data_IF_244546708337
#
_entry.id   IF_244546708337
#
_cell.length_a   1.000
_cell.length_b   1.000
_cell.length_c   1.000
_cell.angle_alpha   90.00
_cell.angle_beta   90.00
_cell.angle_gamma   90.00
#
_symmetry.space_group_name_H-M   'P 1'
#
loop_
_entity.id
_entity.type
_entity.pdbx_description
1 polymer ?
#
# COMPACT_ATOMS: atom_id res chain seq x y z
N UNK A 1 -27.50 -20.64 13.92
CA UNK A 1 -26.36 -19.79 13.72
C UNK A 1 -25.14 -20.87 13.70
N UNK A 2 -25.33 -21.22 15.67
CA UNK A 2 -23.41 -21.98 15.11
C UNK A 2 -23.27 -23.04 14.67
N UNK A 3 -24.14 -23.73 13.76
CA UNK A 3 -23.47 -24.50 12.59
C UNK A 3 -22.87 -24.23 11.64
N UNK A 4 -23.87 -22.87 11.34
CA UNK A 4 -23.03 -21.57 10.39
C UNK A 4 -21.93 -21.39 10.54
N UNK A 5 -21.89 -20.84 11.98
CA UNK A 5 -20.17 -20.36 12.24
C UNK A 5 -19.16 -21.39 12.45
N UNK A 6 -19.78 -22.92 12.40
CA UNK A 6 -18.78 -24.37 12.10
C UNK A 6 -18.30 -24.13 10.85
N UNK A 7 -19.13 -24.16 9.97
CA UNK A 7 -18.92 -23.79 8.11
C UNK A 7 -17.95 -23.15 7.98
N UNK A 8 -18.31 -21.71 8.23
CA UNK A 8 -17.82 -20.57 7.72
C UNK A 8 -16.36 -20.35 8.75
N UNK A 9 -16.09 -21.61 10.04
CA UNK A 9 -14.80 -21.24 10.46
C UNK A 9 -13.89 -22.40 9.64
N UNK A 10 -14.40 -23.31 9.21
CA UNK A 10 -13.90 -24.80 8.68
C UNK A 10 -12.89 -24.14 7.33
N UNK A 11 -14.33 -23.12 6.36
CA UNK A 11 -13.93 -22.46 5.25
C UNK A 11 -12.26 -21.49 5.47
N UNK A 12 -12.93 -20.65 6.29
CA UNK A 12 -12.27 -19.47 6.36
C UNK A 12 -10.87 -19.54 6.70
N UNK A 13 -10.50 -20.80 7.73
CA UNK A 13 -9.07 -21.31 8.47
C UNK A 13 -8.56 -22.23 6.89
N UNK A 14 -9.17 -22.82 5.78
CA UNK A 14 -8.49 -23.23 4.74
C UNK A 14 -8.14 -22.47 3.56
N UNK A 15 -9.05 -20.86 3.84
CA UNK A 15 -8.45 -20.24 3.12
C UNK A 15 -7.24 -18.98 3.97
N UNK A 16 -7.52 -18.63 4.78
CA UNK A 16 -6.39 -17.86 5.61
C UNK A 16 -4.96 -18.80 5.69
N UNK A 17 -5.22 -20.43 5.53
CA UNK A 17 -3.91 -21.16 5.21
C UNK A 17 -3.57 -21.54 3.75
N UNK A 18 -4.35 -20.97 3.03
CA UNK A 18 -4.12 -21.40 1.70
C UNK A 18 -3.06 -19.63 1.13
N UNK A 19 -3.92 -18.55 1.98
CA UNK A 19 -3.32 -16.91 1.93
C UNK A 19 -2.15 -16.97 2.12
N UNK A 20 -1.50 -17.56 3.50
CA UNK A 20 -0.49 -17.55 4.25
C UNK A 20 0.34 -18.19 4.02
N UNK A 21 0.47 -19.70 3.16
CA UNK A 21 1.72 -20.06 2.56
C UNK A 21 1.22 -19.71 0.54
N UNK A 22 0.58 -19.22 0.23
CA UNK A 22 1.03 -18.92 -1.47
C UNK A 22 2.03 -17.62 -1.72
N UNK A 23 2.58 -18.17 -3.19
CA UNK A 23 3.43 -17.11 -3.21
C UNK A 23 2.87 -15.83 -2.88
N UNK A 24 3.94 -14.94 -3.08
CA UNK A 24 3.85 -13.50 -2.94
C UNK A 24 2.76 -12.64 -3.93
N UNK A 25 1.84 -12.57 -3.81
CA UNK A 25 1.00 -11.67 -4.73
C UNK A 25 1.33 -9.99 -5.12
N UNK A 26 2.21 -10.13 -6.32
CA UNK A 26 3.15 -8.97 -6.91
C UNK A 26 1.93 -8.19 -7.54
N UNK A 27 0.52 -8.31 -7.93
CA UNK A 27 -0.69 -7.24 -8.61
C UNK A 27 0.03 -7.68 -9.72
N UNK A 28 0.97 -8.33 -10.55
CA UNK A 28 1.30 -8.43 -11.77
C UNK A 28 1.54 -9.43 -12.62
N UNK A 29 1.54 -10.64 -12.17
CA UNK A 29 1.84 -12.37 -12.07
C UNK A 29 0.81 -12.71 -13.07
N UNK A 30 -0.72 -12.65 -12.82
CA UNK A 30 -1.37 -13.28 -12.86
C UNK A 30 -1.75 -14.74 -12.09
N UNK A 31 -0.84 -14.84 -10.75
CA UNK A 31 -0.90 -15.86 -10.74
C UNK A 31 -1.85 -15.61 -8.99
N UNK A 32 -2.73 -16.06 -9.36
CA UNK A 32 -4.16 -16.22 -8.13
C UNK A 32 -3.84 -15.20 -6.96
N UNK A 33 -4.57 -14.54 -6.96
CA UNK A 33 -4.73 -12.71 -5.82
C UNK A 33 -6.24 -14.50 -5.12
N UNK A 34 -6.46 -13.49 -4.38
CA UNK A 34 -7.28 -14.12 -2.94
C UNK A 34 -8.90 -14.56 -3.37
N UNK A 35 -9.08 -14.56 -4.88
CA UNK A 35 -10.05 -15.08 -5.34
C UNK A 35 -9.37 -16.47 -7.01
N UNK A 36 -8.99 -16.94 -6.00
CA UNK A 36 -8.14 -18.24 -7.88
C UNK A 36 -9.81 -18.82 -7.97
N UNK A 37 -9.89 -19.38 -9.11
CA UNK A 37 -10.83 -20.17 -9.42
C UNK A 37 -10.49 -21.62 -8.60
N UNK A 38 -9.10 -22.03 -8.88
CA UNK A 38 -8.89 -22.74 -7.80
C UNK A 38 -9.20 -22.70 -6.45
N UNK A 39 -9.22 -21.89 -5.53
CA UNK A 39 -9.14 -21.43 -3.72
C UNK A 39 -11.11 -21.32 -4.34
N UNK A 40 -11.93 -20.69 -4.91
CA UNK A 40 -12.76 -20.48 -4.69
C UNK A 40 -13.80 -22.16 -4.93
N UNK A 41 -13.06 -22.94 -5.81
CA UNK A 41 -13.66 -24.36 -6.02
C UNK A 41 -13.38 -25.57 -4.55
N UNK A 42 -11.48 -24.84 -4.15
CA UNK A 42 -12.04 -25.75 -2.66
C UNK A 42 -12.84 -25.35 -1.19
N UNK A 43 -12.78 -23.62 -1.51
CA UNK A 43 -13.61 -22.86 -0.73
C UNK A 43 -14.96 -23.94 -0.22
N UNK A 44 -15.67 -23.77 -1.85
CA UNK A 44 -17.17 -24.40 -2.19
C UNK A 44 -17.42 -25.46 -1.74
N UNK A 45 -16.49 -26.26 -2.00
CA UNK A 45 -16.29 -28.16 -1.83
C UNK A 45 -16.29 -28.03 -0.50
N UNK A 46 -15.40 -27.70 0.41
CA UNK A 46 -15.17 -27.55 1.50
C UNK A 46 -16.43 -27.53 2.50
N UNK A 47 -17.00 -26.61 2.04
CA UNK A 47 -18.08 -25.80 2.67
C UNK A 47 -19.48 -26.34 2.34
N UNK A 48 -19.85 -27.19 1.36
CA UNK A 48 -20.49 -27.87 1.12
C UNK A 48 -20.19 -29.64 1.73
N UNK A 49 -19.50 -30.15 2.06
CA UNK A 49 -19.11 -31.34 3.06
C UNK A 49 -19.32 -31.15 4.24
N UNK A 50 -18.43 -29.70 4.55
CA UNK A 50 -18.88 -29.44 6.12
C UNK A 50 -20.46 -29.02 6.44
N UNK A 51 -20.78 -28.42 5.62
CA UNK A 51 -22.43 -28.07 6.23
C UNK A 51 -23.74 -29.63 6.06
N UNK A 52 -23.10 -30.46 4.83
CA UNK A 52 -23.97 -31.55 5.27
C UNK A 52 -23.17 -32.20 6.22
N UNK A 53 -22.05 -32.10 6.69
CA UNK A 53 -21.53 -32.78 8.01
C UNK A 53 -22.16 -32.57 9.55
N UNK A 54 -22.28 -31.31 9.54
CA UNK A 54 -22.63 -30.52 10.24
C UNK A 54 -25.07 -30.61 10.95
N UNK A 55 -25.06 -31.15 9.23
CA UNK A 55 -26.90 -31.67 9.29
C UNK A 55 -27.35 -30.31 8.99
N UNK A 56 -26.71 -29.19 8.48
CA UNK A 56 -27.42 -28.25 8.14
C UNK A 56 -29.00 -28.29 7.18
N UNK A 57 -29.74 -27.72 7.55
CA UNK A 57 -31.19 -28.13 6.63
C UNK A 57 -30.77 -27.19 5.23
N UNK A 58 -31.14 -27.56 4.44
CA UNK A 58 -30.72 -26.97 3.24
C UNK A 58 -29.34 -26.96 2.69
N UNK A 59 -28.55 -27.82 3.20
CA UNK A 59 -27.18 -27.53 3.30
C UNK A 59 -26.39 -27.35 1.64
N UNK A 60 -26.55 -27.53 0.29
CA UNK A 60 -26.56 -27.00 -1.17
C UNK A 60 -26.51 -25.81 -0.89
N UNK A 61 -28.22 -25.41 -0.72
CA UNK A 61 -28.35 -23.61 -0.71
C UNK A 61 -27.40 -22.68 0.07
N UNK A 62 -27.26 -23.31 1.57
CA UNK A 62 -26.20 -22.77 2.88
C UNK A 62 -24.60 -22.67 2.27
N UNK A 63 -24.17 -23.90 1.39
CA UNK A 63 -23.21 -24.01 0.75
C UNK A 63 -23.18 -22.62 -0.32
N UNK A 64 -23.84 -22.65 -1.23
CA UNK A 64 -23.67 -21.50 -2.16
C UNK A 64 -24.16 -20.02 -2.00
N UNK A 65 -24.99 -20.23 -1.18
CA UNK A 65 -25.53 -18.53 -0.53
C UNK A 65 -24.22 -18.18 0.41
N UNK A 66 -23.81 -19.00 1.17
CA UNK A 66 -22.27 -18.77 1.87
C UNK A 66 -21.13 -18.27 1.43
N UNK A 67 -21.16 -19.18 0.19
CA UNK A 67 -19.60 -18.93 -0.59
C UNK A 67 -19.93 -17.45 -1.16
N UNK A 68 -20.69 -17.19 -1.77
CA UNK A 68 -21.13 -16.06 -2.26
C UNK A 68 -21.12 -14.75 -1.37
N UNK A 69 -21.63 -14.84 0.04
CA UNK A 69 -21.58 -13.96 0.69
C UNK A 69 -20.22 -13.65 1.24
N UNK A 70 -19.60 -14.89 1.64
CA UNK A 70 -17.87 -14.81 2.37
C UNK A 70 -17.11 -14.10 0.94
N UNK A 71 -17.37 -14.11 0.17
CA UNK A 71 -16.92 -13.54 -1.46
C UNK A 71 -17.33 -12.03 -1.34
N UNK A 72 -18.39 -11.56 -1.34
CA UNK A 72 -18.90 -10.29 -1.31
C UNK A 72 -18.28 -9.39 -0.19
N UNK A 73 -18.19 -10.16 1.36
CA UNK A 73 -17.68 -9.68 2.30
C UNK A 73 -16.62 -9.39 2.08
N UNK A 74 -15.63 -10.12 1.74
CA UNK A 74 -14.15 -10.72 1.78
C UNK A 74 -13.65 -9.30 0.54
N UNK A 75 -14.34 -8.85 -0.21
CA UNK A 75 -14.44 -7.90 -1.77
C UNK A 75 -14.50 -6.58 -0.75
N UNK A 76 -15.70 -6.55 0.09
CA UNK A 76 -15.91 -5.35 1.32
C UNK A 76 -14.65 -5.12 2.52
N UNK A 77 -14.35 -5.90 2.99
CA UNK A 77 -13.09 -5.83 3.57
C UNK A 77 -11.93 -5.80 3.37
N UNK A 78 -11.51 -6.06 2.09
CA UNK A 78 -10.60 -5.56 1.62
C UNK A 78 -10.19 -4.28 1.16
N UNK A 79 -11.14 -3.58 0.83
CA UNK A 79 -10.82 -2.28 0.52
C UNK A 79 -10.23 -0.98 1.56
N UNK A 80 -10.85 -2.14 3.18
CA UNK A 80 -10.14 -1.04 4.19
C UNK A 80 -8.49 -1.93 5.06
N UNK A 81 -8.58 -2.96 4.05
CA UNK A 81 -6.98 -3.54 4.82
C UNK A 81 -5.77 -3.01 4.61
N UNK A 82 -4.86 -2.74 4.92
CA UNK A 82 -3.83 -1.78 4.74
C UNK A 82 -3.02 -2.94 3.85
N UNK A 83 -2.15 -1.89 3.53
CA UNK A 83 -1.05 -2.65 3.07
C UNK A 83 -0.10 -3.49 3.60
N UNK A 84 0.13 -4.62 3.18
CA UNK A 84 1.42 -5.32 4.69
C UNK A 84 2.84 -4.22 4.94
N UNK A 85 2.88 -3.92 3.66
CA UNK A 85 4.10 -2.85 3.52
C UNK A 85 4.12 -1.61 4.00
N UNK A 86 2.63 -1.43 4.40
CA UNK A 86 2.99 0.28 5.11
C UNK A 86 3.13 0.12 6.40
N UNK A 87 2.72 -1.18 7.39
CA UNK A 87 3.05 -1.23 8.77
C UNK A 87 4.04 -2.28 9.07
N UNK A 88 5.03 -2.67 8.11
CA UNK A 88 5.60 -4.19 7.71
C UNK A 88 5.50 -5.17 8.74
N UNK A 89 4.66 -5.39 8.53
CA UNK A 89 3.41 -7.30 9.60
C UNK A 89 3.63 -8.29 8.26
N UNK A 90 3.70 -9.39 8.84
CA UNK A 90 3.31 -10.21 8.14
C UNK A 90 1.99 -10.99 7.15
N UNK A 91 2.11 -10.83 6.18
CA UNK A 91 0.60 -10.95 5.07
C UNK A 91 -0.09 -11.81 5.94
N UNK A 92 0.17 -12.73 6.78
CA UNK A 92 -0.59 -14.23 7.14
C UNK A 92 -1.65 -13.69 7.75
N UNK A 93 -1.16 -12.33 8.56
CA UNK A 93 -2.01 -12.09 9.32
C UNK A 93 -3.52 -10.94 8.85
N UNK A 94 -3.51 -10.82 7.38
CA UNK A 94 -4.23 -10.61 6.55
C UNK A 94 -5.20 -12.27 6.25
N UNK A 95 -4.83 -13.12 6.51
CA UNK A 95 -6.00 -14.43 6.74
C UNK A 95 -6.98 -14.48 7.45
N UNK A 96 -7.00 -13.05 8.30
CA UNK A 96 -8.36 -13.10 9.21
C UNK A 96 -9.49 -12.25 8.79
N UNK A 97 -9.27 -11.47 7.31
CA UNK A 97 -10.28 -10.86 6.64
C UNK A 97 -11.18 -12.42 5.95
N UNK A 98 -10.53 -13.51 5.89
CA UNK A 98 -10.95 -14.66 4.70
C UNK A 98 -11.84 -14.60 5.89
N UNK A 99 -11.05 -15.56 7.39
CA UNK A 99 -11.72 -15.97 8.54
C UNK A 99 -12.76 -15.29 8.92
N UNK A 100 -12.93 -14.07 8.84
CA UNK A 100 -14.14 -13.31 9.25
C UNK A 100 -15.53 -13.15 8.88
N UNK A 101 -14.99 -13.06 6.67
CA UNK A 101 -15.97 -13.06 5.77
C UNK A 101 -16.24 -14.64 5.81
N UNK A 102 -15.82 -15.72 6.06
CA UNK A 102 -16.42 -17.13 6.18
C UNK A 102 -17.10 -17.24 7.15
N UNK A 103 -17.14 -16.96 8.11
CA UNK A 103 -17.38 -17.18 9.56
C UNK A 103 -19.04 -16.39 9.44
N UNK A 104 -18.97 -14.78 9.00
CA UNK A 104 -20.04 -14.04 9.10
C UNK A 104 -20.69 -14.94 7.47
N UNK A 105 -20.51 -14.72 6.75
CA UNK A 105 -21.08 -15.12 5.35
C UNK A 105 -21.82 -16.32 5.42
N UNK A 106 -21.38 -17.85 5.79
CA UNK A 106 -22.15 -19.17 6.25
C UNK A 106 -22.96 -18.82 7.39
N UNK A 107 -22.61 -17.95 8.47
CA UNK A 107 -23.77 -17.55 9.39
C UNK A 107 -25.34 -17.24 9.04
N UNK A 108 -24.63 -15.78 8.48
CA UNK A 108 -25.91 -15.39 7.16
C UNK A 108 -26.58 -16.29 6.50
N UNK A 109 -26.19 -17.23 5.53
CA UNK A 109 -26.31 -18.05 4.63
C UNK A 109 -27.10 -19.31 5.38
N UNK A 110 -26.97 -19.85 6.55
CA UNK A 110 -27.22 -20.76 7.63
C UNK A 110 -28.44 -20.36 8.28
N UNK A 111 -28.72 -19.00 8.36
CA UNK A 111 -30.04 -18.15 9.30
C UNK A 111 -31.13 -17.80 8.55
N UNK A 112 -30.54 -17.12 6.88
CA UNK A 112 -31.50 -16.75 6.09
C UNK A 112 -32.74 -17.53 5.78
N UNK A 113 -32.28 -18.85 5.75
CA UNK A 113 -33.58 -19.79 5.08
C UNK A 113 -34.37 -20.67 6.77
N UNK A 114 -33.64 -20.55 7.93
CA UNK A 114 -34.51 -21.15 8.79
C UNK A 114 -35.93 -20.70 8.79
N UNK A 115 -36.49 -21.25 9.83
CA UNK A 115 -38.05 -21.30 9.85
C UNK A 115 -38.47 -20.05 11.20
N UNK A 116 -37.86 -19.08 10.95
CA UNK A 116 -38.18 -17.79 12.20
C UNK A 116 -39.07 -16.74 11.74
N UNK A 117 -40.29 -16.97 12.61
CA UNK A 117 -41.74 -16.47 12.51
C UNK A 117 -41.81 -15.01 11.88
N UNK A 118 -40.36 -14.23 11.68
CA UNK A 118 -40.24 -12.87 11.39
C UNK A 118 -39.20 -12.36 10.25
N UNK A 119 -39.92 -11.98 9.33
CA UNK A 119 -39.19 -12.12 7.72
C UNK A 119 -38.31 -10.28 7.49
N UNK A 120 -39.00 -9.77 8.48
CA UNK A 120 -38.79 -8.72 9.20
C UNK A 120 -36.92 -8.35 9.58
N UNK A 121 -36.30 -9.34 10.29
CA UNK A 121 -35.19 -9.87 10.79
C UNK A 121 -34.56 -10.21 9.42
N UNK A 122 -34.68 -10.97 8.21
CA UNK A 122 -33.99 -11.50 7.26
C UNK A 122 -33.63 -10.40 6.59
N UNK A 123 -34.82 -9.53 6.02
CA UNK A 123 -34.44 -8.32 5.38
C UNK A 123 -33.43 -7.62 6.46
N UNK A 124 -33.21 -6.72 7.49
CA UNK A 124 -32.14 -6.36 8.38
C UNK A 124 -31.23 -6.90 8.22
N UNK A 125 -31.01 -8.10 8.28
CA UNK A 125 -29.27 -8.77 7.69
C UNK A 125 -28.72 -8.76 6.48
N UNK A 126 -29.81 -9.19 5.72
CA UNK A 126 -29.19 -9.25 4.09
C UNK A 126 -29.17 -7.72 3.76
N UNK A 127 -29.77 -6.74 4.62
CA UNK A 127 -30.24 -5.37 4.31
C UNK A 127 -28.22 -4.19 4.68
N UNK A 128 -28.35 -4.89 5.99
CA UNK A 128 -27.23 -4.86 6.23
C UNK A 128 -25.84 -5.46 5.52
N UNK A 129 -25.55 -6.45 5.40
CA UNK A 129 -24.78 -6.88 4.62
C UNK A 129 -24.83 -6.47 3.07
N UNK A 130 -25.48 -5.93 2.74
CA UNK A 130 -25.54 -5.12 1.59
C UNK A 130 -25.38 -3.48 1.61
N UNK A 131 -25.30 -3.17 2.62
CA UNK A 131 -25.10 -1.63 3.07
C UNK A 131 -23.42 -1.86 3.35
N UNK A 132 -22.75 -2.97 3.84
CA UNK A 132 -21.61 -3.14 4.26
C UNK A 132 -21.01 -3.05 3.01
N UNK A 133 -21.79 -3.76 1.75
CA UNK A 133 -20.70 -3.73 0.53
C UNK A 133 -20.88 -2.65 0.12
N UNK A 134 -21.66 -2.40 -0.18
CA UNK A 134 -22.39 -0.64 -1.17
C UNK A 134 -21.55 0.17 -0.53
N UNK A 135 -21.23 0.35 0.76
CA UNK A 135 -20.14 1.15 1.95
C UNK A 135 -19.10 1.30 2.00
N UNK A 136 -18.38 0.13 1.31
CA UNK A 136 -16.55 -0.53 1.59
C UNK A 136 -16.30 0.80 -0.17
N UNK A 137 -17.22 0.40 -0.77
CA UNK A 137 -16.90 1.75 -2.19
C UNK A 137 -16.37 3.07 -2.01
N UNK A 138 -17.15 4.00 -1.92
CA UNK A 138 -16.71 4.94 -1.09
C UNK A 138 -15.76 5.35 -0.22
N UNK A 139 -15.70 4.56 0.92
CA UNK A 139 -14.60 4.60 1.54
C UNK A 139 -13.35 4.11 1.67
N UNK A 140 -13.15 3.15 0.66
CA UNK A 140 -11.83 2.66 -0.15
C UNK A 140 -11.14 3.81 0.02
N UNK A 141 -11.10 5.13 -0.38
CA UNK A 141 -9.93 5.85 -1.08
C UNK A 141 -9.89 6.79 0.57
N UNK A 142 -10.75 6.79 0.85
CA UNK A 142 -10.08 7.93 2.49
C UNK A 142 -9.51 6.32 3.52
N UNK A 143 -10.02 5.44 3.76
CA UNK A 143 -8.54 4.32 3.91
C UNK A 143 -7.52 3.81 4.06
N UNK A 144 -7.53 4.19 2.40
CA UNK A 144 -5.80 3.71 2.02
C UNK A 144 -5.56 5.31 2.18
N UNK A 145 -5.79 6.63 1.99
CA UNK A 145 -5.32 7.77 2.76
C UNK A 145 -4.87 7.71 3.85
N UNK A 146 -5.55 7.17 4.78
CA UNK A 146 -5.70 6.77 6.42
C UNK A 146 -4.45 6.07 6.20
N UNK A 147 -4.47 5.00 5.92
CA UNK A 147 -3.54 4.17 5.94
C UNK A 147 -1.95 4.44 5.25
N UNK A 148 -1.78 5.04 4.58
CA UNK A 148 -0.74 6.10 3.65
C UNK A 148 -0.11 6.92 4.86
N UNK A 149 -0.95 7.61 4.90
CA UNK A 149 -0.55 8.53 6.20
C UNK A 149 -0.04 8.16 7.33
N UNK A 150 -0.46 7.50 7.90
CA UNK A 150 -0.02 6.36 9.17
C UNK A 150 1.60 5.97 8.73
N UNK A 151 1.64 5.26 7.66
CA UNK A 151 2.69 4.86 6.93
C UNK A 151 3.55 5.57 6.64
N UNK A 152 4.09 6.76 6.40
CA UNK A 152 4.68 7.62 6.82
C UNK A 152 4.83 8.46 8.11
N UNK A 153 4.09 8.55 8.92
CA UNK A 153 4.76 8.55 10.02
C UNK A 153 5.29 7.44 11.31
N UNK A 154 5.19 6.37 10.47
CA UNK A 154 6.03 5.17 10.85
C UNK A 154 7.07 5.20 10.94
N UNK A 155 7.47 5.57 9.19
CA UNK A 155 8.89 5.42 8.48
C UNK A 155 10.00 5.55 9.71
N UNK A 156 9.60 6.90 10.37
CA UNK A 156 10.20 8.12 11.12
C UNK A 156 11.49 8.36 10.79
N UNK A 157 11.38 8.82 9.50
CA UNK A 157 11.64 9.73 8.10
C UNK A 157 11.08 11.67 8.51
N UNK A 158 11.97 12.22 8.64
CA UNK A 158 11.58 13.58 9.18
C UNK A 158 10.69 13.79 7.21
N UNK A 159 9.45 14.38 7.59
CA UNK A 159 8.41 14.66 6.33
C UNK A 159 8.80 15.83 6.01
N UNK A 160 9.52 16.00 5.07
CA UNK A 160 10.20 17.54 4.55
C UNK A 160 9.83 17.21 3.19
N UNK A 161 9.21 18.54 2.51
CA UNK A 161 9.18 19.00 0.86
C UNK A 161 9.68 20.04 0.75
N UNK A 162 10.74 19.97 -0.45
CA UNK A 162 10.54 21.52 -1.16
C UNK A 162 9.53 22.18 -1.88
N UNK A 163 10.09 23.48 -1.80
CA UNK A 163 9.15 24.04 -2.95
C UNK A 163 9.88 24.76 -4.10
N UNK A 164 9.69 23.75 -4.77
CA UNK A 164 10.87 24.11 -6.36
C UNK A 164 10.19 24.99 -7.49
N UNK A 165 10.38 26.32 -7.73
CA UNK A 165 10.21 26.99 -8.52
C UNK A 165 10.04 26.64 -9.61
N UNK A 166 8.90 26.55 -10.64
CA UNK A 166 8.38 25.79 -12.05
C UNK A 166 8.17 24.40 -11.82
N UNK A 167 8.28 23.76 -10.56
CA UNK A 167 7.81 22.06 -10.76
C UNK A 167 6.78 22.11 -9.40
N UNK A 168 6.10 21.08 -9.67
CA UNK A 168 5.41 20.50 -8.64
C UNK A 168 5.40 18.88 -7.91
N UNK A 169 5.29 19.12 -6.98
CA UNK A 169 5.22 17.65 -6.47
C UNK A 169 3.80 16.68 -7.52
N UNK A 170 4.62 15.22 -8.02
CA UNK A 170 3.63 14.75 -8.79
C UNK A 170 3.25 13.49 -8.35
N UNK A 171 4.40 13.23 -7.79
CA UNK A 171 4.21 11.67 -7.40
C UNK A 171 5.00 10.92 -6.18
N UNK A 172 4.70 10.57 -5.03
CA UNK A 172 5.44 9.86 -3.78
C UNK A 172 5.47 8.70 -3.83
N UNK A 173 6.27 7.88 -3.96
CA UNK A 173 6.48 6.66 -3.31
C UNK A 173 5.78 6.01 -2.51
N UNK A 174 5.31 4.66 -2.35
CA UNK A 174 4.64 4.29 -1.52
C UNK A 174 5.24 4.19 -0.23
N UNK A 175 5.16 4.52 1.18
CA UNK A 175 6.34 4.12 2.01
C UNK A 175 6.10 2.40 2.58
N UNK A 176 7.58 2.07 2.52
CA UNK A 176 7.85 0.55 2.94
C UNK A 176 8.55 0.62 4.11
N UNK A 177 7.37 -0.09 5.34
CA UNK A 177 8.03 0.04 6.93
C UNK A 177 8.48 -1.67 7.12
N UNK A 178 9.53 -1.64 7.31
CA UNK A 178 9.97 -2.92 7.98
C UNK A 178 10.72 -3.02 6.58
N UNK A 179 10.88 -2.84 5.93
CA UNK A 179 11.88 -3.70 4.73
C UNK A 179 13.39 -3.05 4.83
N UNK A 180 14.42 -4.09 3.88
CA UNK A 180 15.33 -4.77 4.25
C UNK A 180 16.45 -3.53 4.55
N UNK A 181 15.89 -2.36 3.04
CA UNK A 181 16.90 -1.13 3.09
C UNK A 181 16.63 -0.50 4.16
N UNK A 182 17.15 1.01 4.22
CA UNK A 182 17.08 2.54 5.12
C UNK A 182 16.18 2.81 4.28
N UNK A 183 14.97 3.11 5.49
CA UNK A 183 13.57 3.70 5.49
C UNK A 183 13.96 5.30 4.77
N UNK A 184 13.59 5.47 3.48
CA UNK A 184 13.45 6.62 2.65
C UNK A 184 12.32 7.29 2.33
N UNK A 185 11.89 8.07 2.15
CA UNK A 185 10.81 9.12 0.94
C UNK A 185 11.06 9.34 0.10
N UNK A 186 10.56 9.29 -1.21
CA UNK A 186 11.14 9.48 -2.59
C UNK A 186 9.84 10.03 -3.17
N UNK A 187 10.70 11.12 -3.42
CA UNK A 187 9.47 12.56 -4.14
C UNK A 187 10.08 12.56 -5.58
N UNK A 188 8.52 12.88 -6.14
CA UNK A 188 8.80 13.27 -7.84
C UNK A 188 8.32 14.48 -8.42
N UNK A 189 9.12 15.59 -8.59
CA UNK A 189 8.83 16.79 -8.79
C UNK A 189 8.80 17.09 -10.26
N UNK A 190 7.64 17.52 -10.80
CA UNK A 190 7.61 17.65 -12.51
C UNK A 190 7.18 19.69 -12.76
N UNK A 191 8.24 19.48 -13.94
CA UNK A 191 7.54 20.88 -14.62
C UNK A 191 6.53 21.24 -14.83
N UNK A 192 5.84 22.17 -14.38
CA UNK A 192 4.06 23.02 -14.43
C UNK A 192 3.89 22.74 -16.06
N UNK A 193 3.01 22.26 -16.47
CA UNK A 193 2.36 22.21 -17.53
C UNK A 193 3.05 20.59 -18.47
N UNK A 194 3.98 20.45 -18.04
CA UNK A 194 4.65 19.44 -19.01
C UNK A 194 4.93 18.18 -18.09
N UNK A 195 3.87 17.87 -17.29
CA UNK A 195 3.74 16.99 -16.32
C UNK A 195 4.29 15.27 -16.98
N UNK A 196 3.88 15.29 -18.09
CA UNK A 196 3.69 14.11 -19.05
C UNK A 196 4.83 13.80 -19.75
N UNK A 197 5.72 15.08 -19.93
CA UNK A 197 6.88 15.01 -21.21
C UNK A 197 8.06 14.21 -20.60
N UNK A 198 9.07 13.96 -21.23
CA UNK A 198 10.14 13.79 -20.60
C UNK A 198 11.00 12.84 -20.01
N UNK A 199 9.62 11.92 -19.24
CA UNK A 199 10.02 10.62 -18.42
C UNK A 199 10.35 11.02 -17.11
N UNK A 200 10.46 10.26 -16.21
CA UNK A 200 11.34 10.22 -15.00
C UNK A 200 12.48 11.22 -14.82
N UNK A 201 13.97 10.78 -16.02
CA UNK A 201 14.89 11.47 -15.74
C UNK A 201 15.12 12.77 -15.68
N UNK A 202 13.83 13.82 -16.54
CA UNK A 202 13.92 15.69 -16.69
C UNK A 202 13.26 15.90 -15.46
N UNK A 203 12.50 14.79 -14.28
CA UNK A 203 12.09 15.30 -13.09
C UNK A 203 12.92 15.38 -12.37
N UNK A 204 12.79 16.27 -11.34
CA UNK A 204 13.77 15.77 -9.59
C UNK A 204 13.18 15.18 -9.33
N UNK A 205 13.81 14.42 -8.93
CA UNK A 205 14.02 13.30 -7.53
C UNK A 205 14.47 14.21 -6.38
N UNK A 206 13.72 13.57 -5.46
CA UNK A 206 14.00 14.04 -3.77
C UNK A 206 13.75 12.98 -3.24
N UNK A 207 15.20 12.42 -2.55
CA UNK A 207 15.17 11.30 -1.40
C UNK A 207 15.22 11.93 -0.20
N UNK A 208 14.49 11.99 0.72
CA UNK A 208 14.61 12.02 1.74
C UNK A 208 15.02 10.87 3.12
N UNK A 209 15.68 11.28 3.64
CA UNK A 209 16.26 10.12 4.53
C UNK A 209 16.85 10.92 6.12
N UNK A 210 16.85 9.87 6.98
CA UNK A 210 16.95 10.67 8.98
C UNK A 210 18.50 11.07 8.68
N UNK A 211 19.15 12.43 8.96
CA UNK A 211 20.06 12.43 9.20
C UNK A 211 21.29 12.23 9.94
N UNK A 212 20.66 11.12 10.87
CA UNK A 212 21.53 9.46 11.46
C UNK A 212 22.04 9.14 10.32
N UNK A 213 21.47 8.90 8.94
CA UNK A 213 21.95 7.60 8.04
C UNK A 213 23.74 8.30 7.93
N UNK A 214 23.45 9.84 7.44
CA UNK A 214 24.98 10.19 6.80
C UNK A 214 25.16 11.60 6.79
N UNK A 215 26.22 11.82 6.84
CA UNK A 215 26.51 13.47 6.66
C UNK A 215 26.29 14.08 5.16
N UNK A 216 25.83 14.83 5.27
CA UNK A 216 25.66 15.47 3.39
C UNK A 216 26.99 15.25 2.60
N UNK A 217 28.06 14.87 2.81
CA UNK A 217 29.16 14.83 2.47
C UNK A 217 29.52 13.49 1.44
N UNK A 218 29.36 12.14 2.96
CA UNK A 218 29.43 11.18 3.30
C UNK A 218 27.86 10.50 1.86
N UNK A 219 27.14 11.28 2.31
CA UNK A 219 25.89 10.92 1.00
C UNK A 219 26.05 11.41 -0.44
N UNK A 220 27.09 12.35 -0.92
CA UNK A 220 27.24 13.03 -1.81
C UNK A 220 28.35 11.76 -2.13
N UNK A 221 29.33 11.52 -1.19
CA UNK A 221 30.41 10.29 -1.75
C UNK A 221 29.88 9.21 -2.33
N UNK A 222 28.65 8.70 -1.22
CA UNK A 222 28.37 7.47 -1.23
C UNK A 222 26.42 7.88 -2.02
N UNK A 223 25.84 7.89 -2.76
CA UNK A 223 24.42 8.60 -3.10
C UNK A 223 23.53 7.07 -2.58
N UNK A 224 22.08 7.55 -2.40
CA UNK A 224 21.48 6.24 -1.77
C UNK A 224 21.13 5.50 -2.42
N UNK A 225 21.13 5.72 -4.01
CA UNK A 225 21.35 4.55 -5.46
C UNK A 225 22.90 4.58 -6.03
N UNK A 226 23.60 4.30 -5.34
CA UNK A 226 24.65 4.02 -5.77
C UNK A 226 25.61 3.70 -6.96
N UNK A 227 24.88 2.95 -7.39
CA UNK A 227 24.95 1.85 -8.42
C UNK A 227 24.70 2.77 -9.40
N UNK A 228 23.66 3.64 -9.76
CA UNK A 228 22.92 4.27 -10.92
C UNK A 228 24.39 5.54 -10.64
N UNK A 229 24.84 5.50 -9.74
CA UNK A 229 26.05 6.50 -10.27
C UNK A 229 27.47 6.23 -10.11
N UNK A 230 27.90 4.68 -10.66
CA UNK A 230 29.07 4.19 -10.99
C UNK A 230 29.75 4.63 -12.20
N UNK A 231 28.90 4.67 -13.21
CA UNK A 231 29.18 5.26 -15.03
C UNK A 231 29.20 6.50 -14.56
N UNK A 232 30.63 7.21 -14.58
CA UNK A 232 30.83 8.47 -15.17
C UNK A 232 30.17 9.39 -14.11
N UNK A 233 30.77 9.31 -13.00
CA UNK A 233 30.30 10.43 -11.79
C UNK A 233 31.58 11.23 -11.30
N UNK A 234 31.21 11.98 -11.53
CA UNK A 234 32.91 13.61 -11.09
C UNK A 234 32.31 13.38 -9.61
N UNK A 235 34.12 13.74 -9.29
CA UNK A 235 33.93 13.92 -7.67
C UNK A 235 33.10 14.39 -6.93
N UNK A 236 32.67 14.52 -5.55
CA UNK A 236 31.56 15.00 -4.85
C UNK A 236 32.50 16.37 -4.40
N UNK A 237 31.70 17.50 -4.47
CA UNK A 237 32.62 18.97 -4.30
C UNK A 237 31.26 19.93 -3.29
N UNK A 238 32.12 20.40 -2.04
CA UNK A 238 31.24 21.14 -1.36
C UNK A 238 30.67 22.38 -1.90
N UNK A 239 29.53 22.61 -2.21
CA UNK A 239 28.96 24.10 -3.04
C UNK A 239 28.94 25.29 -1.42
N UNK A 240 28.77 24.90 -0.40
CA UNK A 240 28.71 25.63 0.95
C UNK A 240 28.97 24.51 2.13
N UNK A 241 29.06 25.00 3.44
CA UNK A 241 29.68 23.93 4.58
C UNK A 241 28.59 23.10 4.66
N UNK A 242 27.28 23.19 4.50
CA UNK A 242 26.66 22.74 4.51
C UNK A 242 26.00 21.67 3.34
N UNK A 243 26.37 22.29 2.04
CA UNK A 243 25.52 21.45 0.82
C UNK A 243 27.02 21.23 0.18
N UNK A 244 26.58 19.97 -0.36
CA UNK A 244 27.78 19.02 -1.16
C UNK A 244 27.03 18.85 -2.97
N UNK A 245 27.81 18.95 -3.59
CA UNK A 245 27.12 18.27 -5.24
C UNK A 245 28.04 17.36 -5.99
N UNK A 246 27.42 16.21 -6.36
CA UNK A 246 27.93 15.36 -7.45
C UNK A 246 27.33 15.85 -8.52
N UNK A 247 28.21 15.53 -10.22
CA UNK A 247 27.93 15.30 -11.50
C UNK A 247 27.79 13.99 -11.77
N UNK A 248 26.86 13.95 -12.63
CA UNK A 248 27.20 12.34 -13.20
C UNK A 248 26.98 12.46 -14.60
N UNK A 249 26.90 11.23 -15.19
CA UNK A 249 26.77 11.19 -16.70
C UNK A 249 25.56 11.95 -17.30
N UNK A 250 25.31 12.29 -18.80
CA UNK A 250 24.45 12.96 -19.21
C UNK A 250 23.99 14.39 -18.38
N UNK A 251 24.76 14.87 -18.24
CA UNK A 251 24.19 16.48 -17.17
C UNK A 251 23.70 16.09 -15.86
N UNK A 252 23.81 14.75 -15.32
CA UNK A 252 23.01 14.39 -14.02
C UNK A 252 23.69 15.58 -13.16
N UNK A 253 23.53 15.92 -12.38
CA UNK A 253 23.49 17.31 -10.75
C UNK A 253 22.35 16.34 -10.01
N UNK A 254 23.41 16.36 -8.95
CA UNK A 254 22.85 16.01 -7.47
C UNK A 254 23.30 16.92 -6.65
N UNK A 255 22.48 17.37 -5.19
CA UNK A 255 22.76 18.55 -4.19
C UNK A 255 21.93 17.51 -3.66
N UNK A 256 22.70 17.55 -2.43
CA UNK A 256 23.34 16.89 -0.79
C UNK A 256 23.04 18.01 0.17
N UNK A 257 21.98 17.99 1.15
CA UNK A 257 22.17 18.89 2.32
C UNK A 257 21.50 17.86 3.16
N UNK A 258 22.11 18.86 4.51
CA UNK A 258 21.03 18.83 6.06
C UNK A 258 20.21 20.00 6.11
N UNK A 259 18.92 19.73 6.10
CA UNK A 259 17.93 20.26 6.81
C UNK A 259 16.39 19.86 7.76
N UNK A 260 16.32 20.34 8.97
CA UNK A 260 14.66 20.26 9.35
C UNK A 260 15.25 18.74 9.97
N UNK A 261 16.33 18.34 10.31
CA UNK A 261 16.79 16.70 11.27
C UNK A 261 16.23 15.36 9.82
N UNK A 262 16.54 16.14 8.60
CA UNK A 262 16.38 14.97 7.59
C UNK A 262 17.83 15.33 6.66
N UNK A 263 19.00 14.16 5.88
CA UNK A 263 19.39 14.39 4.81
C UNK A 263 18.49 14.25 3.73
N UNK A 264 18.66 15.26 2.87
CA UNK A 264 18.09 15.33 1.43
C UNK A 264 19.30 14.98 -0.14
N UNK A 265 18.61 14.30 -0.45
CA UNK A 265 19.58 14.09 -2.19
C UNK A 265 18.13 14.69 -3.18
N UNK A 266 18.84 16.28 -3.61
CA UNK A 266 18.11 16.48 -4.70
C UNK A 266 18.82 16.02 -5.90
N UNK A 267 18.48 15.11 -7.01
CA UNK A 267 18.67 15.10 -8.06
C UNK A 267 17.84 15.29 -9.17
N UNK A 268 18.85 15.38 -10.50
CA UNK A 268 18.36 15.66 -11.79
C UNK A 268 19.01 15.42 -13.19
N UNK A 269 18.31 15.38 -14.08
CA UNK A 269 18.83 15.06 -15.80
C UNK A 269 18.61 16.86 -16.25
N UNK A 270 17.92 17.24 -15.93
CA UNK A 270 17.11 18.27 -16.61
C UNK A 270 16.95 19.87 -15.94
N UNK A 271 18.10 19.90 -14.67
CA UNK A 271 17.87 20.61 -13.89
C UNK A 271 19.61 21.08 -13.82
N UNK A 272 19.70 22.59 -13.94
CA UNK A 272 21.22 22.71 -13.22
C UNK A 272 21.31 23.29 -11.61
N UNK A 273 22.91 22.96 -11.16
CA UNK A 273 22.77 22.94 -10.05
C UNK A 273 22.38 23.94 -9.23
N UNK A 274 22.70 25.52 -10.26
CA UNK A 274 21.92 26.58 -9.19
C UNK A 274 20.64 26.20 -8.48
N UNK A 275 19.74 25.81 -9.61
CA UNK A 275 18.05 25.66 -9.67
C UNK A 275 17.63 24.54 -7.94
N UNK A 276 18.63 23.47 -8.55
CA UNK A 276 18.64 22.44 -7.06
C UNK A 276 19.57 22.86 -6.39
N UNK A 277 20.27 23.86 -5.88
CA UNK A 277 21.07 24.51 -4.59
C UNK A 277 19.70 25.83 -4.39
N UNK A 278 19.11 26.49 -5.11
CA UNK A 278 18.02 27.38 -4.60
C UNK A 278 16.84 26.10 -4.17
N UNK A 279 16.26 25.20 -5.02
CA UNK A 279 15.42 24.46 -4.05
C UNK A 279 15.86 23.91 -2.59
N UNK A 280 17.17 23.05 -2.80
CA UNK A 280 17.48 22.94 -1.26
C UNK A 280 17.01 24.04 -0.10
N UNK A 281 16.97 25.20 -0.37
CA UNK A 281 16.94 26.53 0.22
C UNK A 281 15.16 26.63 0.88
N UNK A 282 14.44 25.94 0.25
CA UNK A 282 13.14 25.58 0.02
C UNK A 282 12.58 24.95 0.67
N UNK A 283 13.47 23.48 1.35
CA UNK A 283 13.16 22.49 2.26
C UNK A 283 12.14 22.98 3.52
N UNK A 284 11.33 22.61 3.89
CA UNK A 284 10.02 22.83 4.77
C UNK A 284 9.38 21.57 5.26
N UNK A 285 9.19 21.62 6.23
CA UNK A 285 8.21 20.66 6.99
C UNK A 285 6.92 20.22 6.20
N UNK A 286 6.23 19.06 5.83
CA UNK A 286 5.56 18.84 5.26
C UNK A 286 4.43 17.57 6.11
N UNK A 287 3.06 17.30 5.59
CA UNK A 287 2.30 16.53 6.78
C UNK A 287 1.97 15.28 5.52
N UNK A 288 2.18 14.42 6.46
CA UNK A 288 1.60 12.88 6.20
C UNK A 288 0.58 12.71 4.94
N UNK A 289 -0.73 13.24 5.64
CA UNK A 289 -1.73 13.30 4.68
C UNK A 289 -1.30 14.27 3.29
N UNK A 290 -0.60 15.31 2.98
CA UNK A 290 0.18 15.71 2.24
C UNK A 290 0.74 15.05 1.43
N UNK A 291 1.87 13.95 1.42
CA UNK A 291 2.02 13.37 1.58
C UNK A 291 1.72 12.12 0.80
N UNK A 292 0.30 11.46 0.98
CA UNK A 292 -0.35 10.77 1.10
C UNK A 292 -1.24 10.70 -0.25
N UNK A 293 -1.92 12.24 -0.82
CA UNK A 293 -2.43 12.64 -1.68
C UNK A 293 -1.64 12.44 -2.84
N UNK A 294 -0.58 12.35 -2.71
CA UNK A 294 0.61 12.12 -4.20
C UNK A 294 1.35 10.82 -4.52
N UNK A 295 0.94 9.57 -3.56
CA UNK A 295 1.30 8.24 -3.60
C UNK A 295 -0.37 7.85 -4.81
N UNK A 296 0.43 7.46 -5.62
CA UNK A 296 -0.74 7.11 -7.13
C UNK A 296 -0.58 5.53 -6.97
N UNK A 297 -2.02 4.59 -6.55
CA UNK A 297 -2.19 3.48 -6.73
C UNK A 297 -1.21 2.59 -7.43
N UNK A 298 -0.40 1.24 -7.43
CA UNK A 298 0.47 0.47 -8.47
C UNK A 298 -1.02 0.47 -9.30
N UNK A 299 -1.29 0.02 -10.39
CA UNK A 299 -1.89 -0.33 -11.06
C UNK A 299 -1.60 -1.41 -11.83
#
# INVERSE_FOLDING_TARGET
MGRGALVGLAVGAVEAVMWAAGADWDGHSGVRGPYSLGMMSAVFLIGSVVAALVRLRRWPLVAFAGEIATLALGQALWRFVPETTFYGFDRSLLGGVHLMSAVAGFTVAAWAPASTRRWWSRIAVLGVLAALCVLAVPLEEPARRWHLARAFELLEVPLVAPGIAGHRLSEVQAPTVGGAGEPVIQLEYRRVGAETAGGSRLAIQVIVRRVSAATAAEACATPYYAESWQDGSGPCRAASRDRWVRYGWEGRVAVFTQSGGSLVELESHGVEETALLAAAETIRPTTAETLAAQVHPVR
#
